data_IF_330981354193
#
_entry.id   IF_330981354193
#
_cell.length_a   1.000
_cell.length_b   1.000
_cell.length_c   1.000
_cell.angle_alpha   90.00
_cell.angle_beta   90.00
_cell.angle_gamma   90.00
#
_symmetry.space_group_name_H-M   'P 1'
#
loop_
_entity.id
_entity.type
_entity.pdbx_description
1 polymer ?
#
# COMPACT_ATOMS: atom_id res chain seq x y z
N UNK A 1 -36.70 -1.38 -30.58
CA UNK A 1 -36.73 -0.40 -29.92
C UNK A 1 -35.80 -0.76 -28.27
N UNK A 2 -36.03 -1.94 -27.76
CA UNK A 2 -35.85 -3.12 -27.14
C UNK A 2 -34.31 -3.60 -27.59
N UNK A 3 -34.08 -3.88 -28.05
CA UNK A 3 -32.77 -3.82 -29.08
C UNK A 3 -31.83 -3.45 -29.17
N UNK A 4 -32.02 -1.75 -29.06
CA UNK A 4 -31.17 -0.29 -29.20
C UNK A 4 -30.95 -0.27 -28.21
N UNK A 5 -31.83 -0.11 -27.31
CA UNK A 5 -31.40 0.32 -25.35
C UNK A 5 -30.32 -0.44 -25.03
N UNK A 6 -30.82 -2.08 -24.90
CA UNK A 6 -29.55 -2.60 -25.14
C UNK A 6 -28.32 -2.54 -25.40
N UNK A 7 -28.71 -2.16 -26.71
CA UNK A 7 -27.07 -2.46 -27.35
C UNK A 7 -26.82 -0.93 -26.90
N UNK A 8 -27.12 0.39 -26.46
CA UNK A 8 -26.68 1.06 -25.54
C UNK A 8 -26.07 1.12 -24.32
N UNK A 9 -26.62 0.28 -23.67
CA UNK A 9 -26.43 -0.13 -22.23
C UNK A 9 -25.05 -0.67 -22.38
N UNK A 10 -24.62 -1.97 -23.45
CA UNK A 10 -23.62 -3.01 -23.04
C UNK A 10 -22.42 -1.82 -23.54
N UNK A 11 -22.77 -0.85 -24.09
CA UNK A 11 -21.58 0.25 -24.76
C UNK A 11 -21.16 0.83 -23.52
N UNK A 12 -22.07 1.05 -22.66
CA UNK A 12 -21.89 2.34 -21.46
C UNK A 12 -21.02 1.37 -20.55
N UNK A 13 -21.61 0.46 -20.08
CA UNK A 13 -20.83 -0.97 -19.39
C UNK A 13 -19.61 -1.23 -20.45
N UNK A 14 -19.28 -1.34 -21.18
CA UNK A 14 -17.71 -1.73 -22.09
C UNK A 14 -17.10 -0.63 -21.65
N UNK A 15 -17.71 1.07 -21.74
CA UNK A 15 -17.02 2.00 -21.50
C UNK A 15 -16.64 2.30 -19.88
N UNK A 16 -17.37 2.00 -18.92
CA UNK A 16 -17.34 2.25 -17.91
C UNK A 16 -15.93 1.14 -17.64
N UNK A 17 -16.14 0.02 -18.47
CA UNK A 17 -14.85 -1.12 -17.24
C UNK A 17 -13.78 -0.94 -18.29
N UNK A 18 -13.53 -0.14 -19.53
CA UNK A 18 -12.36 0.39 -20.08
C UNK A 18 -11.91 1.61 -19.30
N UNK A 19 -12.52 2.47 -18.83
CA UNK A 19 -12.20 3.73 -18.13
C UNK A 19 -11.54 3.10 -16.88
N UNK A 20 -12.41 1.94 -16.28
CA UNK A 20 -11.84 1.69 -14.71
C UNK A 20 -10.60 0.72 -14.64
N UNK A 21 -10.08 0.23 -16.10
CA UNK A 21 -8.92 -0.22 -16.28
C UNK A 21 -7.96 0.35 -16.58
N UNK A 22 -8.18 2.03 -16.88
CA UNK A 22 -7.04 2.66 -17.42
C UNK A 22 -6.90 3.56 -16.23
N UNK A 23 -8.44 3.77 -15.65
CA UNK A 23 -8.05 4.31 -13.95
C UNK A 23 -7.62 3.48 -12.87
N UNK A 24 -7.60 2.34 -13.30
CA UNK A 24 -7.58 1.36 -11.78
C UNK A 24 -5.98 1.50 -11.42
N UNK A 25 -5.51 1.92 -10.33
CA UNK A 25 -4.09 1.27 -10.41
C UNK A 25 -3.26 -0.23 -10.30
N UNK A 26 -3.23 0.05 -11.60
CA UNK A 26 -2.66 -1.85 -11.95
C UNK A 26 -1.81 -1.67 -11.32
N UNK A 27 -0.67 -0.83 -11.82
CA UNK A 27 0.59 -0.49 -11.09
C UNK A 27 1.08 0.87 -10.32
N UNK A 28 1.95 0.78 -9.75
CA UNK A 28 2.22 2.43 -9.20
C UNK A 28 3.40 3.28 -10.50
N UNK A 29 2.85 4.35 -10.91
CA UNK A 29 3.62 4.79 -11.69
C UNK A 29 5.75 4.58 -11.27
N UNK A 30 6.24 4.48 -12.56
CA UNK A 30 7.54 4.40 -12.26
C UNK A 30 8.01 5.69 -11.69
N UNK A 31 9.26 5.42 -10.98
CA UNK A 31 10.18 6.78 -10.36
C UNK A 31 10.84 7.27 -11.59
N UNK A 32 10.88 8.30 -12.11
CA UNK A 32 11.45 8.95 -13.30
C UNK A 32 12.23 10.20 -13.26
N UNK A 33 13.42 10.49 -13.79
CA UNK A 33 14.06 11.86 -13.69
C UNK A 33 13.24 13.06 -14.62
N UNK A 34 14.01 14.35 -13.92
CA UNK A 34 13.21 15.55 -14.62
C UNK A 34 12.97 15.22 -16.10
N UNK A 35 13.19 14.48 -17.18
CA UNK A 35 13.76 13.95 -18.57
C UNK A 35 12.22 12.91 -18.37
N UNK A 36 11.64 12.08 -17.64
CA UNK A 36 10.55 11.03 -17.77
C UNK A 36 11.59 9.84 -17.65
N UNK A 37 12.61 9.67 -17.79
CA UNK A 37 13.44 8.56 -18.02
C UNK A 37 13.54 7.77 -16.41
N UNK A 38 13.07 6.22 -16.67
CA UNK A 38 13.71 5.98 -15.37
C UNK A 38 14.55 5.52 -14.58
N UNK A 39 14.48 6.12 -13.35
CA UNK A 39 16.08 6.42 -12.11
C UNK A 39 16.39 4.94 -12.12
N UNK A 40 17.71 4.73 -12.58
CA UNK A 40 18.48 3.67 -12.20
C UNK A 40 18.67 3.57 -10.61
N UNK A 41 18.21 1.83 -10.02
CA UNK A 41 18.39 1.60 -8.86
C UNK A 41 17.20 1.96 -7.71
N UNK A 42 16.20 2.40 -8.89
CA UNK A 42 14.58 3.36 -8.26
C UNK A 42 14.16 1.73 -7.91
N UNK A 43 12.65 2.31 -7.24
CA UNK A 43 11.45 0.80 -6.94
C UNK A 43 10.60 1.87 -7.12
N UNK A 44 9.42 0.73 -7.84
CA UNK A 44 8.14 1.31 -7.92
C UNK A 44 6.98 0.13 -7.83
N UNK A 45 6.80 -0.75 -7.23
CA UNK A 45 6.00 -1.79 -7.02
C UNK A 45 5.13 -2.03 -5.82
N UNK A 46 3.91 -3.24 -6.55
CA UNK A 46 3.09 -3.60 -5.56
C UNK A 46 3.12 -4.56 -5.52
N UNK A 47 3.05 -5.49 -4.40
CA UNK A 47 3.28 -6.56 -3.61
C UNK A 47 1.76 -7.11 -2.55
N UNK A 48 2.10 -8.22 -2.99
CA UNK A 48 1.31 -8.70 -1.62
C UNK A 48 2.04 -9.88 -0.69
N UNK A 49 1.60 -10.14 0.26
CA UNK A 49 2.15 -10.86 1.48
C UNK A 49 1.17 -11.56 2.44
N UNK A 50 1.63 -13.25 2.52
CA UNK A 50 1.04 -13.48 4.12
C UNK A 50 1.19 -12.30 5.22
N UNK A 51 0.37 -11.83 6.10
CA UNK A 51 0.41 -11.47 7.60
C UNK A 51 -0.62 -11.93 8.44
N UNK A 52 -0.42 -12.39 9.07
CA UNK A 52 -1.55 -12.58 10.17
C UNK A 52 -2.11 -13.74 9.63
N UNK A 53 -1.95 -14.47 8.80
CA UNK A 53 -2.60 -15.56 8.12
C UNK A 53 -4.01 -15.23 7.17
N UNK A 54 -3.50 -13.38 6.76
CA UNK A 54 -4.51 -12.87 5.26
C UNK A 54 -3.37 -12.20 4.19
N UNK A 55 -3.75 -12.49 3.25
CA UNK A 55 -3.17 -11.69 2.33
C UNK A 55 -3.43 -10.17 2.23
N UNK A 56 -2.23 -9.49 2.49
CA UNK A 56 -1.85 -8.05 2.60
C UNK A 56 -0.91 -7.48 1.81
N UNK A 57 -1.64 -6.22 0.77
CA UNK A 57 -0.99 -5.69 -0.06
C UNK A 57 -0.31 -4.49 0.28
N UNK A 58 1.07 -4.00 -0.58
CA UNK A 58 2.14 -2.70 -0.31
C UNK A 58 1.99 -2.44 -1.51
N UNK A 59 2.31 -1.03 -1.18
CA UNK A 59 2.94 -0.10 -2.14
C UNK A 59 4.51 0.14 -1.83
N UNK A 60 5.44 -0.27 -2.71
CA UNK A 60 6.75 0.69 -2.27
C UNK A 60 7.12 1.43 -3.04
N UNK A 61 8.20 2.24 -2.96
CA UNK A 61 8.86 3.19 -3.89
C UNK A 61 9.84 4.38 -3.22
N UNK A 62 10.84 4.29 -4.03
CA UNK A 62 12.11 4.80 -3.60
C UNK A 62 12.62 5.24 -4.74
N UNK A 63 13.42 6.80 -4.80
CA UNK A 63 14.75 6.66 -6.02
C UNK A 63 15.84 6.17 -5.97
N UNK A 64 16.51 5.38 -4.66
CA UNK A 64 17.23 4.90 -4.41
C UNK A 64 16.89 3.62 -3.00
N UNK A 65 17.30 2.36 -3.57
CA UNK A 65 16.63 1.33 -2.79
C UNK A 65 17.72 1.03 -1.59
N UNK A 66 19.05 1.73 -1.73
CA UNK A 66 19.91 2.15 -0.56
C UNK A 66 19.77 2.54 0.52
N UNK A 67 18.32 3.48 0.37
CA UNK A 67 18.13 4.26 1.65
C UNK A 67 17.62 3.58 2.39
N UNK A 68 17.51 4.42 3.59
CA UNK A 68 16.59 3.71 4.82
C UNK A 68 15.27 3.34 4.54
N UNK A 69 14.53 2.59 4.93
CA UNK A 69 13.21 1.60 4.95
C UNK A 69 12.26 2.74 5.85
N UNK A 70 11.35 2.97 5.40
CA UNK A 70 10.42 3.73 5.89
C UNK A 70 9.32 2.87 5.80
N UNK A 71 8.34 2.10 6.87
CA UNK A 71 7.34 1.51 7.06
C UNK A 71 6.43 2.33 7.68
N UNK A 72 5.19 2.87 6.22
CA UNK A 72 3.81 4.22 6.63
C UNK A 72 3.02 3.81 6.23
N UNK A 73 2.08 3.74 7.82
CA UNK A 73 0.88 2.72 8.17
C UNK A 73 0.10 4.03 8.47
N UNK A 74 -0.88 3.73 7.15
CA UNK A 74 -1.91 5.04 7.01
C UNK A 74 -3.06 5.02 7.97
N UNK A 75 -4.04 6.17 7.77
CA UNK A 75 -4.88 6.27 8.90
C UNK A 75 -6.29 5.33 8.65
N UNK A 76 -7.30 5.85 9.91
CA UNK A 76 -8.51 4.96 9.01
C UNK A 76 -9.42 4.46 10.25
N UNK A 77 -9.80 3.43 10.24
CA UNK A 77 -9.53 2.37 10.14
C UNK A 77 -10.06 2.37 8.79
N UNK A 78 -8.87 1.35 7.57
CA UNK A 78 -8.29 1.21 6.65
C UNK A 78 -8.89 2.38 5.18
N UNK A 79 -8.26 3.12 5.70
CA UNK A 79 -8.37 4.12 4.38
C UNK A 79 -7.00 4.08 3.98
N UNK A 80 -6.40 3.23 2.63
CA UNK A 80 -5.61 3.80 1.68
C UNK A 80 -5.26 5.39 1.71
N UNK A 81 -4.34 5.28 1.87
CA UNK A 81 -3.92 7.19 1.46
C UNK A 81 -2.57 6.84 0.31
N UNK A 82 -2.07 5.54 -0.42
CA UNK A 82 -1.18 5.71 -1.52
C UNK A 82 -1.62 6.54 -2.63
N UNK A 83 -3.15 6.60 -2.95
CA UNK A 83 -3.78 6.97 -4.31
C UNK A 83 -3.48 9.07 -4.01
N UNK A 84 -3.31 9.37 -2.68
CA UNK A 84 -2.69 10.85 -2.30
C UNK A 84 -1.84 11.15 -3.00
N UNK A 85 -0.28 10.11 -2.33
CA UNK A 85 0.86 9.71 -2.44
C UNK A 85 1.23 10.14 -4.09
N UNK A 86 0.80 9.40 -4.87
CA UNK A 86 0.57 9.34 -6.12
C UNK A 86 0.06 10.69 -7.60
N UNK A 87 -0.75 11.59 -6.48
CA UNK A 87 -1.08 12.58 -6.92
C UNK A 87 -0.82 13.64 -6.35
N UNK A 88 0.01 13.56 -5.00
CA UNK A 88 0.66 14.85 -4.32
C UNK A 88 1.73 14.31 -3.72
N UNK A 89 3.10 14.12 -4.95
CA UNK A 89 4.20 13.43 -4.06
C UNK A 89 4.75 14.21 -3.04
N UNK A 90 5.09 13.93 -1.73
CA UNK A 90 5.70 13.92 -0.47
C UNK A 90 7.34 14.70 -0.74
N UNK A 91 7.49 13.67 -1.82
CA UNK A 91 9.00 13.81 -1.86
C UNK A 91 9.89 12.60 -0.73
N UNK A 92 9.02 12.14 0.35
CA UNK A 92 9.51 10.83 0.88
C UNK A 92 10.77 9.93 0.16
N UNK A 93 10.27 9.73 -1.33
CA UNK A 93 10.93 8.70 -1.88
C UNK A 93 11.99 8.88 -2.25
N UNK A 94 12.69 10.19 -1.87
CA UNK A 94 14.03 11.10 -2.44
C UNK A 94 15.18 10.59 -1.27
N UNK A 95 14.34 10.03 0.28
CA UNK A 95 15.16 9.65 0.91
C UNK A 95 14.90 8.46 1.43
N UNK A 96 14.02 8.06 1.77
CA UNK A 96 13.58 6.82 2.38
C UNK A 96 13.21 5.57 0.97
N UNK A 97 13.25 4.28 0.90
CA UNK A 97 12.32 2.97 0.53
C UNK A 97 10.96 2.96 1.11
N UNK A 98 10.04 4.07 0.86
CA UNK A 98 8.85 4.17 1.61
C UNK A 98 7.94 2.70 1.25
N UNK A 99 7.31 2.25 2.02
CA UNK A 99 6.86 0.71 1.95
C UNK A 99 5.38 1.41 2.36
N UNK A 100 4.03 1.81 1.86
CA UNK A 100 3.00 2.20 1.81
C UNK A 100 2.04 1.08 2.40
N UNK A 101 2.23 0.22 2.95
CA UNK A 101 1.09 -1.01 3.81
C UNK A 101 -0.47 -0.56 3.96
N UNK A 102 -0.73 -1.36 3.29
CA UNK A 102 -2.21 -1.43 3.32
C UNK A 102 -2.62 -2.49 3.89
N UNK A 103 -3.44 -2.03 5.07
CA UNK A 103 -3.37 -2.90 6.45
C UNK A 103 -4.84 -3.74 6.37
N UNK A 104 -4.93 -5.13 7.02
CA UNK A 104 -6.19 -5.62 6.70
C UNK A 104 -7.32 -5.43 6.70
N UNK A 105 -8.06 -5.90 5.57
CA UNK A 105 -9.45 -4.99 5.17
C UNK A 105 -9.25 -3.66 4.72
N UNK A 106 -7.95 -3.25 4.74
CA UNK A 106 -8.13 -1.91 3.69
C UNK A 106 -7.50 -2.09 2.22
N UNK A 107 -7.68 -0.79 1.39
CA UNK A 107 -7.62 -0.39 0.44
C UNK A 107 -6.87 -2.00 -0.44
N UNK A 108 -5.98 -2.40 -1.05
CA UNK A 108 -5.27 -3.47 -2.04
C UNK A 108 -5.61 -5.29 -0.67
N UNK A 109 -5.35 -5.05 0.42
CA UNK A 109 -5.85 -6.09 1.35
C UNK A 109 -7.04 -6.61 1.54
N UNK A 110 -8.39 -5.62 0.82
CA UNK A 110 -9.74 -5.96 1.37
C UNK A 110 -10.32 -7.25 0.82
N UNK A 111 -10.94 -8.25 1.37
CA UNK A 111 -11.14 -9.32 0.98
C UNK A 111 -12.43 -9.76 2.09
N UNK A 112 -13.91 -10.27 0.50
CA UNK A 112 -14.93 -10.27 1.47
C UNK A 112 -14.91 -11.69 2.41
N UNK A 113 -14.05 -12.87 2.49
CA UNK A 113 -14.06 -13.85 2.93
C UNK A 113 -13.13 -13.55 4.26
N UNK A 114 -12.19 -12.38 4.81
CA UNK A 114 -11.95 -11.93 5.72
C UNK A 114 -12.76 -11.89 7.43
N UNK A 115 -12.81 -12.27 8.22
CA UNK A 115 -13.02 -12.11 9.33
C UNK A 115 -13.42 -11.00 9.86
N UNK A 116 -14.44 -10.18 10.01
CA UNK A 116 -14.86 -8.89 11.25
C UNK A 116 -13.95 -9.21 12.03
N UNK A 117 -14.04 -9.78 12.96
CA UNK A 117 -13.56 -10.35 14.39
C UNK A 117 -11.87 -10.24 14.28
N UNK A 118 -11.74 -10.68 13.45
CA UNK A 118 -9.93 -10.18 13.10
C UNK A 118 -9.40 -8.80 13.25
N UNK A 119 -10.65 -7.86 13.14
CA UNK A 119 -10.19 -5.98 12.84
C UNK A 119 -10.28 -5.83 14.24
N UNK A 120 -8.85 -6.35 15.38
CA UNK A 120 -8.89 -6.15 16.59
C UNK A 120 -7.40 -4.88 16.61
N UNK A 121 -7.20 -4.43 17.72
CA UNK A 121 -6.11 -3.41 17.72
C UNK A 121 -4.64 -4.35 17.71
N UNK A 122 -4.89 -5.07 18.86
CA UNK A 122 -4.20 -6.46 19.08
C UNK A 122 -3.52 -6.84 17.66
N UNK A 123 -4.39 -7.24 16.48
CA UNK A 123 -4.04 -8.11 15.59
C UNK A 123 -3.25 -7.25 14.89
N UNK A 124 -4.05 -5.59 14.62
CA UNK A 124 -3.30 -4.72 13.58
C UNK A 124 -1.90 -4.76 14.66
N UNK A 125 -1.69 -4.26 15.48
CA UNK A 125 -0.30 -4.54 16.64
C UNK A 125 0.36 -5.98 16.09
N UNK A 126 -0.05 -6.98 15.68
CA UNK A 126 0.82 -8.01 15.57
C UNK A 126 0.99 -7.72 14.09
N UNK A 127 0.28 -7.45 13.33
CA UNK A 127 0.75 -7.80 11.67
C UNK A 127 1.41 -6.77 11.45
N UNK A 128 1.78 -5.42 12.17
CA UNK A 128 2.18 -4.43 11.90
C UNK A 128 4.35 -4.66 12.54
N UNK A 129 3.93 -5.92 13.19
CA UNK A 129 5.21 -6.31 13.45
C UNK A 129 5.55 -7.27 13.02
N UNK A 130 4.66 -8.11 12.21
CA UNK A 130 5.41 -9.02 11.22
C UNK A 130 5.98 -8.15 9.73
N UNK A 131 4.95 -7.39 9.06
CA UNK A 131 5.38 -6.31 8.28
C UNK A 131 6.35 -5.41 8.12
N UNK A 132 7.14 -5.11 9.71
CA UNK A 132 8.65 -5.00 9.86
C UNK A 132 9.51 -5.51 9.86
N UNK A 133 9.29 -7.22 10.09
CA UNK A 133 9.86 -7.83 9.81
C UNK A 133 10.17 -8.33 8.35
N UNK A 134 9.18 -8.68 7.93
CA UNK A 134 9.14 -8.67 6.39
C UNK A 134 10.21 -7.34 5.84
N UNK A 135 10.05 -6.54 5.88
CA UNK A 135 10.79 -5.68 5.24
C UNK A 135 12.27 -5.59 5.89
N UNK A 136 12.25 -5.59 6.91
CA UNK A 136 13.83 -5.65 7.32
C UNK A 136 14.71 -6.94 6.97
N UNK A 137 13.73 -8.33 6.82
CA UNK A 137 14.35 -8.94 5.59
C UNK A 137 14.58 -8.74 4.59
N UNK A 138 13.79 -8.35 3.92
CA UNK A 138 13.65 -8.16 2.47
C UNK A 138 14.69 -7.36 2.09
N UNK A 139 14.77 -5.91 2.63
CA UNK A 139 16.07 -5.13 2.82
C UNK A 139 17.36 -4.94 3.41
N UNK A 140 17.51 -6.08 3.64
CA UNK A 140 18.61 -6.48 4.61
C UNK A 140 19.19 -5.37 5.76
N UNK A 141 18.30 -4.76 6.16
CA UNK A 141 18.39 -3.87 7.40
C UNK A 141 18.07 -4.77 8.69
N UNK A 142 18.82 -3.97 9.61
CA UNK A 142 18.39 -4.40 11.20
C UNK A 142 17.60 -3.58 11.72
N UNK A 143 17.37 -2.64 11.45
CA UNK A 143 16.16 -1.84 11.96
C UNK A 143 15.82 -0.98 10.51
N UNK A 144 14.44 -0.40 11.37
CA UNK A 144 13.85 0.74 9.71
C UNK A 144 13.32 1.60 10.55
N UNK A 145 12.43 2.31 9.59
CA UNK A 145 11.29 3.73 9.93
C UNK A 145 10.37 3.32 10.20
N UNK A 146 9.18 3.73 11.57
CA UNK A 146 7.47 3.48 11.35
C UNK A 146 7.48 5.05 11.46
N UNK A 147 6.51 5.03 10.44
CA UNK A 147 5.65 6.66 10.31
C UNK A 147 3.80 6.15 10.52
N UNK A 148 3.36 6.67 10.95
CA UNK A 148 2.06 6.10 11.46
C UNK A 148 1.17 7.45 11.50
N UNK A 149 0.06 7.69 10.51
CA UNK A 149 -0.93 8.75 10.83
C UNK A 149 -2.44 8.25 11.24
N UNK A 150 -3.04 9.20 12.25
CA UNK A 150 -4.25 9.00 12.79
C UNK A 150 -4.60 7.85 13.66
N UNK A 151 -5.69 7.10 12.66
CA UNK A 151 -6.23 6.03 13.75
C UNK A 151 -4.99 4.71 13.46
N UNK A 152 -3.83 4.94 12.76
CA UNK A 152 -2.95 3.88 12.11
C UNK A 152 -1.93 3.99 13.60
N UNK A 153 -1.51 5.12 13.91
CA UNK A 153 -0.74 5.36 15.45
C UNK A 153 -1.09 4.38 16.76
N UNK A 154 -2.60 3.89 16.82
CA UNK A 154 -2.55 3.66 18.02
C UNK A 154 -2.49 1.91 18.06
N UNK A 155 -2.41 1.62 16.93
CA UNK A 155 -1.71 0.04 16.63
C UNK A 155 -0.09 0.11 16.31
N UNK A 156 0.50 1.35 15.75
CA UNK A 156 1.72 1.37 15.53
C UNK A 156 2.54 1.74 16.90
N UNK A 157 2.27 2.36 18.33
CA UNK A 157 2.42 2.74 19.06
C UNK A 157 2.50 1.53 19.93
N UNK A 158 1.49 0.63 19.72
CA UNK A 158 1.57 -0.77 20.37
C UNK A 158 2.50 -1.98 20.34
N UNK A 159 2.89 -1.74 18.63
CA UNK A 159 3.85 -2.61 17.77
C UNK A 159 4.65 -2.43 18.40
N UNK A 160 5.77 -1.23 18.77
CA UNK A 160 6.62 -0.65 18.85
C UNK A 160 6.72 -0.97 20.58
N UNK A 161 6.20 -1.19 21.27
CA UNK A 161 5.83 -1.11 22.91
C UNK A 161 6.11 -2.41 23.27
N UNK A 162 6.01 -3.21 22.26
CA UNK A 162 6.38 -4.78 22.25
C UNK A 162 7.63 -5.42 21.61
N UNK A 163 8.15 -4.99 20.86
CA UNK A 163 9.19 -5.12 20.31
C UNK A 163 9.92 -3.73 19.95
N UNK A 164 10.60 -2.77 21.40
CA UNK A 164 11.41 -1.68 20.89
C UNK A 164 12.69 -1.98 20.77
N UNK A 165 13.49 -3.08 20.13
CA UNK A 165 14.53 -3.17 19.66
C UNK A 165 14.22 -3.01 18.04
#
# INVERSE_FOLDING_TARGET
>A
MILIISGILILILISLFVFLLIVSPGKPKSVTDTNGQPVEGSISEKLFMEIGGVRQGMFIRAKDTSNPVLLYIHGGPSFSEFFLVEKYPTGMENYFTVCYWEERGGGISFSPQMSLESLTLEQLASDATEVTNYLRNRFKKEKIFVMAHSGGTAFAIRAVEKHPE
#
